data_IF_327453980540
#
_entry.id   IF_327453980540
#
_cell.length_a   1.000
_cell.length_b   1.000
_cell.length_c   1.000
_cell.angle_alpha   90.00
_cell.angle_beta   90.00
_cell.angle_gamma   90.00
#
_symmetry.space_group_name_H-M   'P 1'
#
loop_
_entity.id
_entity.type
_entity.pdbx_description
1 polymer ?
#
# COMPACT_ATOMS: atom_id res chain seq x y z
N UNK A 1 0.26 16.84 13.72
CA UNK A 1 -0.88 17.55 12.52
C UNK A 1 0.40 18.19 11.14
N UNK A 2 1.64 18.35 11.32
CA UNK A 2 2.65 19.21 10.66
C UNK A 2 2.33 18.57 9.33
N UNK A 3 2.67 17.17 9.23
CA UNK A 3 2.59 16.46 7.86
C UNK A 3 1.23 16.40 7.02
N UNK A 4 -0.10 16.14 7.87
CA UNK A 4 -1.11 15.94 7.65
C UNK A 4 -2.51 16.66 7.52
N UNK A 5 -2.32 17.19 7.05
CA UNK A 5 -3.02 18.48 7.28
C UNK A 5 -4.00 18.95 6.32
N UNK A 6 -5.34 18.66 6.45
CA UNK A 6 -6.67 19.12 5.59
C UNK A 6 -7.82 19.28 6.22
N UNK A 7 -9.13 19.75 5.72
CA UNK A 7 -9.44 20.15 6.15
C UNK A 7 -10.81 19.14 7.00
N UNK A 8 -10.82 18.20 6.65
CA UNK A 8 -11.23 16.57 7.30
C UNK A 8 -10.69 16.40 8.95
N UNK A 9 -9.20 16.90 8.80
CA UNK A 9 -8.47 16.66 9.82
C UNK A 9 -8.59 17.88 11.05
N UNK A 10 -8.82 18.82 10.10
CA UNK A 10 -8.70 20.33 11.07
C UNK A 10 -9.38 20.31 12.30
N UNK A 11 -11.10 19.48 12.13
CA UNK A 11 -11.66 19.70 13.65
C UNK A 11 -11.06 19.07 14.82
N UNK A 12 -10.33 18.14 14.58
CA UNK A 12 -9.37 17.25 15.63
C UNK A 12 -10.59 16.09 16.37
N UNK A 13 -11.82 15.56 15.94
CA UNK A 13 -12.63 15.12 16.40
C UNK A 13 -11.72 13.53 16.64
N UNK A 14 -12.63 12.68 17.53
CA UNK A 14 -12.43 11.02 17.96
C UNK A 14 -12.42 10.31 16.60
N UNK A 15 -12.68 11.09 15.27
CA UNK A 15 -12.67 10.50 14.08
C UNK A 15 -12.98 11.48 12.59
N UNK A 16 -12.84 10.69 11.55
CA UNK A 16 -13.16 11.80 10.48
C UNK A 16 -14.98 12.06 9.51
N UNK A 17 -15.19 12.82 9.39
CA UNK A 17 -16.26 12.29 8.49
C UNK A 17 -16.53 13.19 7.05
N UNK A 18 -17.13 12.24 6.12
CA UNK A 18 -16.79 12.87 4.85
C UNK A 18 -18.20 12.54 4.32
N UNK A 19 -18.64 12.79 3.58
CA UNK A 19 -20.02 12.71 2.24
C UNK A 19 -19.73 11.47 1.45
N UNK A 20 -20.46 10.64 1.73
CA UNK A 20 -20.07 9.14 0.82
C UNK A 20 -21.24 9.49 -0.58
N UNK A 21 -21.01 8.95 -1.46
CA UNK A 21 -21.60 8.90 -3.03
C UNK A 21 -22.34 7.59 -3.00
N UNK A 22 -23.19 7.74 -3.63
CA UNK A 22 -23.83 6.86 -4.25
C UNK A 22 -23.26 5.60 -5.11
N UNK A 23 -22.87 4.09 -4.84
CA UNK A 23 -21.72 3.71 -6.01
C UNK A 23 -21.19 2.45 -4.95
N UNK A 24 -20.10 1.64 -5.09
CA UNK A 24 -19.44 0.84 -5.13
C UNK A 24 -18.32 1.25 -4.13
N UNK A 25 -17.83 0.74 -3.08
CA UNK A 25 -16.60 0.98 -2.24
C UNK A 25 -15.70 0.11 -1.93
N UNK A 26 -14.69 0.02 -2.64
CA UNK A 26 -13.55 -0.70 -1.06
C UNK A 26 -12.96 0.17 -0.75
N UNK A 27 -12.68 -0.76 0.73
CA UNK A 27 -12.15 -0.92 1.97
C UNK A 27 -10.67 -1.86 2.22
N UNK A 28 -9.59 -1.12 2.40
CA UNK A 28 -8.52 -2.60 3.10
C UNK A 28 -7.64 -1.75 4.02
N UNK A 29 -7.42 -2.63 4.86
CA UNK A 29 -6.23 -2.34 6.04
C UNK A 29 -5.01 -3.05 5.53
N UNK A 30 -3.88 -2.48 6.22
CA UNK A 30 -2.21 -3.48 5.97
C UNK A 30 -1.45 -2.74 7.40
N UNK A 31 -0.93 -4.21 7.52
CA UNK A 31 0.06 -3.60 8.63
C UNK A 31 1.51 -3.94 8.52
N UNK A 32 2.57 -2.78 8.48
CA UNK A 32 3.52 -2.44 8.44
C UNK A 32 4.70 -2.93 8.87
N UNK A 33 5.44 -3.79 8.84
CA UNK A 33 6.86 -4.40 9.74
C UNK A 33 7.63 -4.52 8.96
N UNK A 34 8.55 -4.13 8.71
CA UNK A 34 9.51 -3.56 8.10
C UNK A 34 11.31 -3.61 8.44
N UNK A 35 12.58 -4.58 8.83
CA UNK A 35 13.55 -4.46 8.99
C UNK A 35 14.71 -4.65 8.01
N UNK A 36 15.59 -3.65 8.26
CA UNK A 36 15.37 -2.10 8.59
C UNK A 36 14.24 -1.25 8.46
N UNK A 37 13.75 -0.33 8.93
CA UNK A 37 12.69 0.21 8.81
C UNK A 37 12.98 1.68 7.48
N UNK A 38 14.65 1.47 7.15
CA UNK A 38 15.24 2.98 6.10
C UNK A 38 15.86 1.60 5.62
N UNK A 39 15.37 1.61 3.80
CA UNK A 39 16.34 1.03 3.26
C UNK A 39 16.28 1.50 1.47
N UNK A 40 16.78 1.47 0.77
CA UNK A 40 17.38 1.88 -0.33
C UNK A 40 16.37 1.71 -1.25
N UNK A 41 15.81 3.54 -1.49
CA UNK A 41 14.96 4.04 -1.99
C UNK A 41 13.90 4.39 -1.64
N UNK A 42 13.73 3.77 -0.06
CA UNK A 42 12.50 4.19 0.42
C UNK A 42 13.02 3.94 1.78
N UNK A 43 11.31 3.87 2.91
CA UNK A 43 11.34 3.95 4.16
C UNK A 43 10.06 3.11 4.44
N UNK A 44 9.59 2.37 5.81
CA UNK A 44 8.22 2.23 6.30
C UNK A 44 7.47 3.08 6.00
N UNK A 45 7.13 4.41 5.61
CA UNK A 45 6.46 5.46 5.71
C UNK A 45 5.82 5.22 4.12
N UNK A 46 6.98 5.24 3.15
CA UNK A 46 6.43 4.95 1.76
C UNK A 46 5.91 3.56 1.49
N UNK A 47 6.10 2.65 1.74
CA UNK A 47 5.17 1.51 2.12
C UNK A 47 4.02 1.52 2.91
N UNK A 48 3.63 2.42 3.60
CA UNK A 48 2.62 2.06 4.58
C UNK A 48 1.45 3.17 3.83
N UNK A 49 2.11 3.80 2.81
CA UNK A 49 1.07 4.68 2.10
C UNK A 49 0.68 3.81 0.50
N UNK A 50 1.94 3.30 0.28
CA UNK A 50 2.17 3.21 -1.43
C UNK A 50 1.08 1.51 -0.97
N UNK A 51 1.49 0.92 -0.06
CA UNK A 51 0.74 -0.90 -0.42
C UNK A 51 -0.73 -0.23 -0.38
N UNK A 52 -1.32 0.34 0.74
CA UNK A 52 -2.79 0.53 1.23
C UNK A 52 -3.47 1.64 0.00
N UNK A 53 -2.79 2.24 -0.35
CA UNK A 53 -2.88 2.98 -1.70
C UNK A 53 -3.28 1.81 -3.19
N UNK A 54 -2.37 0.80 -3.35
CA UNK A 54 -1.99 -0.46 -4.23
C UNK A 54 -3.19 -1.35 -4.07
N UNK A 55 -3.32 -1.68 -2.74
CA UNK A 55 -4.62 -2.58 -2.48
C UNK A 55 -5.82 -1.91 -2.79
N UNK A 56 -6.07 -0.45 -2.77
CA UNK A 56 -7.62 -0.04 -3.03
C UNK A 56 -7.12 0.38 -5.24
N UNK A 57 -6.56 0.48 -5.39
CA UNK A 57 -6.23 0.63 -7.04
C UNK A 57 -7.04 -1.10 -7.18
N UNK A 58 -6.00 -2.34 -7.13
CA UNK A 58 -5.99 -3.26 -7.59
C UNK A 58 -7.87 -4.07 -7.33
N UNK A 59 -8.46 -3.31 -6.27
CA UNK A 59 -10.36 -3.27 -6.66
C UNK A 59 -10.64 -2.58 -7.37
N UNK A 60 -10.10 -1.65 -8.56
CA UNK A 60 -10.59 -0.75 -9.53
C UNK A 60 -10.60 0.54 -8.67
N UNK A 61 -10.67 0.73 -7.25
CA UNK A 61 -10.98 2.23 -6.82
C UNK A 61 -10.06 2.99 -7.37
N UNK A 62 -10.70 4.11 -6.95
CA UNK A 62 -9.95 5.72 -6.88
C UNK A 62 -10.14 5.49 -5.11
N UNK A 63 -8.59 5.35 -4.93
CA UNK A 63 -8.59 5.98 -3.35
C UNK A 63 -9.06 6.97 -3.15
N UNK A 64 -8.62 7.93 -2.04
CA UNK A 64 -9.34 8.79 -1.74
C UNK A 64 -9.04 9.23 0.31
N UNK A 65 -9.32 8.49 0.81
CA UNK A 65 -8.82 8.61 2.48
C UNK A 65 -7.67 7.14 3.45
N UNK A 66 -7.05 7.86 3.93
CA UNK A 66 -6.46 6.85 4.96
C UNK A 66 -6.16 6.99 6.52
N UNK A 67 -6.14 5.89 7.27
CA UNK A 67 -5.98 6.37 8.42
C UNK A 67 -4.65 5.79 8.88
N UNK A 68 -4.23 6.27 9.75
CA UNK A 68 -3.06 5.85 9.67
C UNK A 68 -2.64 5.61 11.57
N UNK A 69 -2.58 4.35 11.77
CA UNK A 69 -2.17 3.95 13.22
C UNK A 69 -0.38 3.60 13.37
N UNK A 70 0.22 4.51 14.24
CA UNK A 70 2.07 4.03 14.59
C UNK A 70 1.63 3.86 15.72
N UNK A 71 2.79 2.36 16.09
CA UNK A 71 3.09 2.07 17.26
C UNK A 71 4.76 2.60 16.99
N UNK A 72 5.06 3.19 18.43
CA UNK A 72 6.62 3.85 18.21
C UNK A 72 7.24 2.99 19.41
N UNK A 73 8.34 2.54 19.60
CA UNK A 73 9.35 2.14 20.47
C UNK A 73 9.85 3.26 21.41
N UNK A 74 9.40 2.89 22.54
CA UNK A 74 10.60 4.21 23.22
C UNK A 74 11.81 4.02 23.05
N UNK A 75 12.22 5.93 22.84
CA UNK A 75 13.96 5.53 22.37
C UNK A 75 13.97 6.36 20.91
N UNK A 76 12.77 5.82 19.69
CA UNK A 76 13.11 5.89 18.44
C UNK A 76 13.56 7.54 18.11
N UNK A 77 14.59 7.50 17.33
CA UNK A 77 14.82 9.13 17.48
C UNK A 77 13.90 9.60 17.05
N UNK A 78 13.58 11.01 16.97
CA UNK A 78 12.70 12.39 16.41
C UNK A 78 12.95 12.69 15.00
N UNK A 79 14.37 12.22 14.88
CA UNK A 79 15.22 12.89 13.27
C UNK A 79 14.75 11.56 11.80
N UNK A 80 14.36 10.17 12.93
CA UNK A 80 14.04 9.27 12.41
C UNK A 80 12.46 9.22 11.64
N UNK A 81 12.09 9.71 12.70
CA UNK A 81 10.31 9.99 13.21
C UNK A 81 9.74 10.67 12.01
N UNK A 82 10.50 11.55 12.17
CA UNK A 82 10.32 13.17 11.35
C UNK A 82 10.18 12.93 9.57
N UNK A 83 11.78 12.15 9.27
CA UNK A 83 12.06 11.45 8.10
C UNK A 83 10.73 10.79 7.61
N UNK A 84 10.11 9.53 8.36
CA UNK A 84 9.29 8.27 8.14
C UNK A 84 7.92 9.60 7.64
N UNK A 85 7.52 10.73 8.74
CA UNK A 85 6.33 10.84 8.22
C UNK A 85 6.27 11.85 7.34
N UNK A 86 7.21 12.90 6.84
CA UNK A 86 7.49 13.38 5.74
C UNK A 86 7.43 12.51 4.30
N UNK A 87 7.90 11.31 4.71
CA UNK A 87 7.88 10.43 3.09
C UNK A 87 6.24 9.94 3.35
N UNK A 88 5.88 9.68 4.05
CA UNK A 88 3.96 9.28 3.94
C UNK A 88 3.69 10.59 3.70
N UNK A 89 3.55 11.99 4.31
CA UNK A 89 3.07 13.15 3.58
C UNK A 89 3.38 12.96 1.67
N UNK A 90 4.67 13.27 1.37
CA UNK A 90 4.29 13.32 0.21
C UNK A 90 4.57 12.01 -0.78
N UNK A 91 4.19 10.89 -0.12
CA UNK A 91 3.44 9.89 -1.05
C UNK A 91 2.11 10.01 -0.81
N UNK A 92 1.18 10.30 0.02
CA UNK A 92 -0.05 10.66 0.11
C UNK A 92 -0.45 11.53 -0.64
N UNK A 93 0.25 13.12 -1.34
CA UNK A 93 0.11 13.63 -2.24
C UNK A 93 0.29 13.45 -3.34
N UNK A 94 1.27 12.45 -3.92
CA UNK A 94 1.69 11.90 -4.81
C UNK A 94 0.71 11.26 -4.83
N UNK A 95 -0.40 10.09 -4.90
CA UNK A 95 -1.05 9.38 -4.85
C UNK A 95 -2.42 10.43 -4.82
N UNK A 96 -2.21 11.32 -4.43
CA UNK A 96 -3.84 11.99 -4.04
C UNK A 96 -4.69 11.32 -3.50
N UNK A 97 -4.22 11.38 -2.26
CA UNK A 97 -4.89 11.02 -0.87
C UNK A 97 -4.68 11.40 0.20
N UNK A 98 -6.19 11.29 1.34
CA UNK A 98 -5.58 12.07 2.56
C UNK A 98 -5.41 11.19 3.56
N UNK A 99 -4.88 11.59 4.41
CA UNK A 99 -4.94 10.99 6.02
C UNK A 99 -5.64 11.42 6.82
N UNK A 100 -6.46 11.29 6.93
CA UNK A 100 -7.77 12.01 7.63
C UNK A 100 -8.32 11.27 9.38
N UNK A 101 -6.96 10.60 9.67
CA UNK A 101 -7.58 10.09 11.25
C UNK A 101 -6.42 8.94 11.73
N UNK A 102 -5.68 9.05 13.03
CA UNK A 102 -5.11 8.13 13.24
C UNK A 102 -4.59 7.73 14.46
N UNK A 103 -3.97 7.14 15.21
CA UNK A 103 -3.64 7.11 16.78
C UNK A 103 -1.89 6.90 16.89
N UNK A 104 -1.64 6.86 18.16
CA UNK A 104 -0.28 6.67 17.97
C UNK A 104 -0.23 6.00 19.50
N UNK A 105 0.61 4.95 19.80
CA UNK A 105 1.04 4.07 21.22
C UNK A 105 2.38 4.52 21.08
N UNK A 106 3.04 4.57 22.53
CA UNK A 106 4.58 4.36 22.51
C UNK A 106 4.60 3.09 23.35
N UNK A 107 5.23 1.91 23.18
CA UNK A 107 5.86 0.88 24.05
C UNK A 107 7.34 0.88 24.56
N UNK A 108 7.17 -0.44 25.26
CA UNK A 108 8.61 -0.39 25.77
C UNK A 108 9.28 -0.42 24.67
N UNK A 109 10.45 -0.50 24.84
CA UNK A 109 12.11 -1.00 24.23
C UNK A 109 12.34 -2.64 24.53
N UNK A 110 12.20 -2.82 23.15
CA UNK A 110 12.22 -3.98 22.58
C UNK A 110 10.90 -4.74 22.34
N UNK A 111 9.74 -4.17 22.73
CA UNK A 111 8.16 -4.17 22.13
C UNK A 111 8.23 -4.47 20.54
N UNK A 112 8.76 -3.79 19.86
CA UNK A 112 8.56 -3.79 18.69
C UNK A 112 10.18 -3.56 18.10
N UNK A 113 9.95 -3.14 16.99
CA UNK A 113 11.43 -2.70 15.71
C UNK A 113 11.52 -1.58 15.62
N UNK A 114 11.52 -0.79 16.52
CA UNK A 114 11.56 0.84 16.20
C UNK A 114 10.16 1.12 15.95
N UNK A 115 9.84 1.12 15.15
CA UNK A 115 8.50 1.49 14.36
C UNK A 115 7.40 0.47 13.72
N UNK A 116 6.04 0.31 13.99
CA UNK A 116 5.14 -0.49 13.17
C UNK A 116 4.08 0.57 12.76
N UNK A 117 3.72 0.31 11.30
CA UNK A 117 2.60 1.48 11.02
C UNK A 117 1.36 0.34 10.18
N UNK A 118 0.09 0.48 10.63
CA UNK A 118 -1.18 0.04 9.98
C UNK A 118 -1.92 1.05 8.91
N UNK A 119 -1.85 1.17 8.38
CA UNK A 119 -2.87 1.86 7.47
C UNK A 119 -4.11 1.30 6.89
N UNK A 120 -5.32 2.14 6.85
CA UNK A 120 -6.27 1.60 6.59
C UNK A 120 -7.04 2.15 5.62
N UNK A 121 -7.64 2.08 4.23
CA UNK A 121 -7.85 3.12 3.37
C UNK A 121 -9.34 2.96 3.04
N UNK A 122 -10.07 3.59 2.08
CA UNK A 122 -10.93 3.88 1.37
C UNK A 122 -11.02 4.02 0.25
N UNK A 123 -11.80 3.85 -0.63
CA UNK A 123 -11.79 4.43 -2.29
C UNK A 123 -13.19 4.14 -3.10
N UNK A 124 -13.57 4.71 -4.16
CA UNK A 124 -14.51 4.47 -4.93
C UNK A 124 -14.39 3.74 -6.09
N UNK A 125 -15.45 2.49 -6.27
CA UNK A 125 -14.87 1.81 -7.18
C UNK A 125 -15.85 3.06 -8.62
N UNK A 126 -15.37 3.32 -9.54
CA UNK A 126 -16.13 3.79 -10.87
C UNK A 126 -17.45 3.12 -11.58
N UNK A 127 -18.28 3.11 -11.88
CA UNK A 127 -19.40 2.54 -12.57
C UNK A 127 -19.02 1.88 -13.58
N UNK A 128 -19.18 0.68 -13.52
CA UNK A 128 -19.20 -0.48 -14.72
C UNK A 128 -17.47 -0.84 -14.64
N UNK A 129 -16.79 -0.66 -13.74
CA UNK A 129 -15.68 -1.20 -13.68
C UNK A 129 -15.84 -2.91 -12.31
N UNK A 130 -15.81 -3.72 -13.03
CA UNK A 130 -15.93 -4.79 -12.39
C UNK A 130 -14.42 -5.92 -12.53
N UNK A 131 -13.84 -5.50 -11.57
CA UNK A 131 -12.78 -6.79 -11.03
C UNK A 131 -12.79 -7.53 -9.89
N UNK A 132 -12.30 -9.01 -11.03
CA UNK A 132 -11.71 -9.91 -9.69
C UNK A 132 -11.48 -11.25 -10.59
N UNK A 133 -11.55 -12.30 -9.44
CA UNK A 133 -10.95 -13.60 -9.67
C UNK A 133 -11.83 -14.19 -10.51
N UNK A 134 -13.29 -13.90 -10.65
CA UNK A 134 -14.44 -14.60 -11.14
C UNK A 134 -14.63 -14.14 -12.51
N UNK A 135 -13.43 -12.84 -13.10
CA UNK A 135 -13.61 -12.97 -14.52
C UNK A 135 -12.74 -12.82 -14.85
N UNK A 136 -11.43 -13.53 -14.49
CA UNK A 136 -10.16 -14.50 -15.36
C UNK A 136 -11.08 -15.46 -15.87
N UNK A 137 -10.19 -15.66 -17.03
CA UNK A 137 -10.55 -16.54 -18.19
C UNK A 137 -9.21 -17.27 -18.79
N UNK A 138 -9.28 -18.77 -19.71
CA UNK A 138 -8.08 -18.87 -20.12
C UNK A 138 -7.94 -17.97 -21.29
N UNK A 139 -6.28 -18.06 -21.66
CA UNK A 139 -6.14 -17.30 -23.07
C UNK A 139 -6.51 -16.03 -22.54
N UNK A 140 -6.51 -14.92 -21.86
CA UNK A 140 -6.10 -14.11 -21.22
C UNK A 140 -4.67 -13.52 -21.32
N UNK A 141 -3.99 -12.00 -21.83
CA UNK A 141 -2.29 -11.77 -21.19
C UNK A 141 -2.58 -11.51 -19.71
N UNK A 142 -1.40 -11.34 -19.58
CA UNK A 142 -0.46 -11.28 -18.28
C UNK A 142 0.17 -10.17 -18.54
N UNK A 143 -0.11 -8.98 -18.01
CA UNK A 143 0.95 -7.82 -18.42
C UNK A 143 1.52 -7.48 -16.54
N UNK A 144 2.74 -7.30 -16.98
CA UNK A 144 3.28 -6.27 -15.49
C UNK A 144 3.55 -5.31 -15.76
N UNK A 145 3.76 -4.19 -14.58
CA UNK A 145 3.77 -2.66 -14.38
C UNK A 145 5.05 -2.69 -14.73
N UNK A 146 6.49 -3.17 -14.23
CA UNK A 146 7.54 -2.91 -13.94
C UNK A 146 8.28 -4.52 -14.02
N UNK A 147 9.56 -3.78 -13.13
CA UNK A 147 10.77 -5.15 -12.58
C UNK A 147 9.91 -6.12 -11.27
N UNK A 148 9.84 -7.10 -11.16
CA UNK A 148 9.47 -8.29 -10.25
C UNK A 148 10.68 -8.37 -9.07
N UNK A 149 10.49 -8.07 -8.13
CA UNK A 149 10.82 -8.35 -6.78
C UNK A 149 12.07 -7.46 -6.24
N UNK A 150 12.19 -6.21 -6.44
CA UNK A 150 13.22 -5.20 -6.32
C UNK A 150 13.11 -4.82 -4.76
N UNK A 151 12.11 -4.97 -4.49
CA UNK A 151 11.89 -4.29 -2.78
C UNK A 151 12.61 -5.25 -1.86
N UNK A 152 12.14 -6.60 -2.38
CA UNK A 152 12.89 -7.88 -1.84
C UNK A 152 14.15 -8.00 -1.28
N UNK A 153 14.67 -7.81 -2.56
CA UNK A 153 16.38 -7.68 -2.93
C UNK A 153 16.54 -6.67 -1.96
N UNK A 154 15.51 -5.21 -2.45
CA UNK A 154 16.79 -3.93 -1.99
C UNK A 154 16.85 -4.23 -0.10
N UNK A 155 15.74 -4.49 0.39
CA UNK A 155 15.78 -4.92 1.80
C UNK A 155 16.66 -6.07 2.60
N UNK A 156 16.41 -6.79 1.90
CA UNK A 156 16.98 -8.21 1.87
C UNK A 156 18.68 -7.80 2.19
N UNK A 157 18.79 -7.36 1.14
CA UNK A 157 20.76 -7.02 0.94
C UNK A 157 20.81 -6.11 2.20
N UNK A 158 20.29 -4.65 2.28
CA UNK A 158 20.90 -4.27 3.66
C UNK A 158 20.71 -5.39 4.69
N UNK A 159 19.49 -6.30 5.06
CA UNK A 159 19.45 -6.87 6.52
C UNK A 159 20.63 -8.17 6.24
N UNK A 160 20.97 -8.08 5.36
CA UNK A 160 22.28 -9.08 5.42
C UNK A 160 23.55 -8.37 4.93
N UNK A 161 23.43 -7.60 5.32
CA UNK A 161 25.12 -6.65 4.47
C UNK A 161 25.65 -7.15 3.08
N UNK A 162 24.52 -7.13 2.37
CA UNK A 162 25.48 -7.77 0.94
C UNK A 162 25.54 -6.50 0.39
N UNK A 163 26.74 -6.18 -0.47
CA UNK A 163 26.70 -5.04 -0.81
C UNK A 163 26.32 -5.69 -2.53
N UNK A 164 25.36 -4.76 -2.76
CA UNK A 164 24.66 -4.87 -4.03
C UNK A 164 24.10 -3.02 -4.60
N UNK A 165 24.58 -3.80 -5.69
CA UNK A 165 24.74 -1.93 -7.03
C UNK A 165 23.93 -0.94 -6.30
N UNK A 166 24.41 0.03 -6.62
CA UNK A 166 23.55 1.36 -5.69
C UNK A 166 22.20 1.33 -6.77
N UNK A 167 22.07 0.85 -8.21
CA UNK A 167 20.67 0.58 -8.52
C UNK A 167 19.76 0.16 -8.29
N UNK A 168 20.38 -0.60 -7.36
CA UNK A 168 19.30 -1.93 -6.86
C UNK A 168 18.29 -1.24 -5.41
N UNK A 169 17.01 -0.66 -5.64
CA UNK A 169 16.47 0.09 -5.11
C UNK A 169 15.16 -0.82 -5.07
N UNK A 170 13.97 0.04 -3.73
CA UNK A 170 12.69 -0.62 -4.12
C UNK A 170 12.03 -0.02 -5.05
N UNK A 171 11.29 -1.12 -5.37
CA UNK A 171 10.05 -0.62 -6.45
C UNK A 171 8.77 -0.43 -5.95
N UNK A 172 8.97 -0.18 -4.65
CA UNK A 172 7.59 0.44 -4.33
C UNK A 172 7.75 2.22 -4.46
N UNK A 173 6.09 2.02 -5.38
CA UNK A 173 5.69 3.29 -6.19
C UNK A 173 3.99 2.79 -6.04
N UNK A 174 2.86 4.45 -5.73
CA UNK A 174 1.38 4.44 -5.66
C UNK A 174 1.22 4.24 -6.89
N UNK A 175 0.07 3.29 -7.31
CA UNK A 175 0.28 2.95 -8.80
C UNK A 175 -1.44 3.63 -9.11
N UNK A 176 -1.85 3.58 -8.32
CA UNK A 176 -3.31 4.06 -8.39
C UNK A 176 -3.53 5.16 -9.72
N UNK A 177 -2.76 5.83 -10.54
CA UNK A 177 -2.59 6.82 -11.22
C UNK A 177 -2.83 6.21 -12.24
N UNK A 178 -1.18 4.61 -12.69
CA UNK A 178 -1.39 4.51 -13.65
C UNK A 178 -2.52 3.33 -14.10
N UNK A 179 -3.15 2.86 -12.87
CA UNK A 179 -3.96 1.79 -12.77
C UNK A 179 -5.51 2.57 -13.66
N UNK A 180 -5.69 3.64 -12.72
CA UNK A 180 -7.14 4.35 -13.13
C UNK A 180 -6.75 4.77 -15.12
N UNK A 181 -5.58 5.22 -15.60
CA UNK A 181 -5.55 4.88 -16.66
C UNK A 181 -5.70 4.34 -17.61
N UNK A 182 -4.82 3.17 -17.60
CA UNK A 182 -5.32 2.09 -17.90
C UNK A 182 -7.16 1.39 -17.54
N UNK A 183 -7.77 1.59 -16.47
CA UNK A 183 -9.33 1.51 -16.49
C UNK A 183 -9.91 2.35 -17.00
N UNK A 184 -9.54 3.44 -17.60
CA UNK A 184 -10.27 4.21 -18.71
C UNK A 184 -10.12 4.20 -19.60
N UNK A 185 -8.86 3.36 -19.86
CA UNK A 185 -8.60 3.22 -21.94
C UNK A 185 -9.03 1.88 -22.16
N UNK A 186 -9.09 0.68 -21.38
CA UNK A 186 -9.43 -0.20 -21.57
C UNK A 186 -10.80 -1.04 -20.81
N UNK A 187 -11.02 -0.78 -19.93
CA UNK A 187 -12.23 -0.55 -19.07
C UNK A 187 -12.33 -1.66 -18.82
N UNK A 188 -13.63 -2.42 -19.17
CA UNK A 188 -14.12 -3.48 -18.84
C UNK A 188 -13.36 -5.15 -19.41
N UNK A 189 -11.86 -4.67 -20.06
CA UNK A 189 -11.14 -6.00 -20.83
C UNK A 189 -10.42 -6.40 -19.27
N UNK A 190 -10.23 -5.46 -18.45
CA UNK A 190 -9.33 -5.68 -17.20
C UNK A 190 -10.49 -6.79 -16.60
N UNK A 191 -10.12 -8.27 -16.38
CA UNK A 191 -10.88 -8.93 -15.34
C UNK A 191 -9.86 -9.05 -14.26
N UNK A 192 -8.86 -8.72 -13.77
CA UNK A 192 -7.95 -8.99 -12.76
C UNK A 192 -6.85 -8.13 -12.36
N UNK A 193 -7.11 -7.00 -11.11
CA UNK A 193 -5.55 -6.65 -10.49
C UNK A 193 -5.00 -7.43 -9.67
N UNK A 194 -3.65 -7.41 -9.30
CA UNK A 194 -2.86 -7.94 -7.93
C UNK A 194 -1.53 -7.22 -7.89
N UNK A 195 -1.48 -7.21 -6.78
CA UNK A 195 0.02 -6.90 -5.88
C UNK A 195 0.56 -7.77 -6.04
N UNK A 196 1.94 -8.94 -6.73
CA UNK A 196 2.57 -10.00 -6.22
C UNK A 196 3.05 -9.75 -5.18
N UNK A 197 2.32 -9.66 -4.02
CA UNK A 197 3.55 -9.22 -2.58
C UNK A 197 3.81 -10.87 -1.95
N UNK A 198 3.56 -11.41 -1.05
CA UNK A 198 4.09 -12.74 -0.59
C UNK A 198 4.18 -13.89 -1.21
N UNK A 199 4.66 -14.55 -1.56
CA UNK A 199 5.21 -15.62 -2.91
C UNK A 199 5.21 -15.13 -4.18
N UNK A 200 5.07 -13.60 -4.64
CA UNK A 200 5.53 -12.78 -5.68
C UNK A 200 4.46 -13.74 -6.75
N UNK A 201 4.86 -13.64 -8.36
CA UNK A 201 3.75 -14.21 -9.12
C UNK A 201 3.08 -15.35 -9.31
N UNK A 202 4.21 -16.32 -9.20
CA UNK A 202 4.05 -17.77 -8.51
C UNK A 202 2.36 -17.93 -7.57
N UNK A 203 2.60 -17.01 -6.59
CA UNK A 203 1.51 -17.65 -5.66
C UNK A 203 -0.08 -16.69 -6.59
N UNK A 204 0.24 -15.83 -7.08
CA UNK A 204 -0.85 -14.79 -7.74
C UNK A 204 -1.58 -15.72 -9.01
N UNK A 205 -0.55 -16.78 -9.42
CA UNK A 205 -1.08 -17.33 -10.74
C UNK A 205 -1.56 -18.85 -9.85
N UNK A 206 -0.98 -19.50 -8.87
CA UNK A 206 -1.16 -20.56 -8.23
C UNK A 206 -3.20 -20.18 -7.20
N UNK A 207 -2.95 -19.26 -7.10
CA UNK A 207 -4.55 -18.80 -6.55
C UNK A 207 -5.57 -18.42 -7.42
N UNK A 208 -5.59 -18.33 -8.57
CA UNK A 208 -6.44 -17.66 -9.38
C UNK A 208 -6.35 -18.47 -10.89
N UNK A 209 -5.46 -19.17 -11.03
CA UNK A 209 -5.42 -20.15 -12.26
C UNK A 209 -5.14 -21.66 -12.14
N UNK A 210 -5.13 -22.32 -11.09
CA UNK A 210 -5.27 -23.37 -10.79
C UNK A 210 -6.79 -24.25 -9.58
N UNK A 211 -6.88 -25.38 -9.97
CA UNK A 211 -7.55 -26.25 -8.87
C UNK A 211 -7.30 -25.61 -7.41
N UNK A 212 -6.22 -25.40 -7.28
CA UNK A 212 -6.02 -24.81 -5.83
C UNK A 212 -6.31 -24.67 -4.67
N UNK A 213 -7.62 -24.32 -4.94
CA UNK A 213 -8.79 -24.09 -3.98
C UNK A 213 -9.18 -25.47 -3.19
N UNK A 214 -8.65 -26.80 -4.07
CA UNK A 214 -9.36 -27.90 -3.70
C UNK A 214 -8.35 -28.59 -2.55
N UNK A 215 -6.95 -28.00 -2.68
CA UNK A 215 -5.49 -28.47 -2.20
C UNK A 215 -5.82 -27.56 -0.80
N UNK A 216 -6.16 -26.96 -0.14
CA UNK A 216 -5.80 -26.22 0.80
C UNK A 216 -7.07 -26.26 1.77
N UNK A 217 -7.33 -27.28 2.38
CA UNK A 217 -8.54 -27.66 3.14
C UNK A 217 -8.16 -29.15 3.99
#
# INVERSE_FOLDING_TARGET
LKYFTNDLLAPLHDGAQFPVSSGRMAFTTDSYVVQPAFFPGGNIGKLAVCGTVNDLAMNGAVPQYLSCGLILEEGLPFDELETILSTMSDMAKLANVQIVTGDTKVVKKGEVDKIYINTAGIGMIPDGINIGPNFVKPNMDIILSGSIGDHSIAVMGQRFGLELSDSVKTDCAPLNHMVHAALNEVGTQVALLRDPTRGGVGTVCLLYTSDAADDLI
#
